data_IF_964170589988
#
_entry.id   IF_964170589988
#
_cell.length_a   1.000
_cell.length_b   1.000
_cell.length_c   1.000
_cell.angle_alpha   90.00
_cell.angle_beta   90.00
_cell.angle_gamma   90.00
#
_symmetry.space_group_name_H-M   'P 1'
#
loop_
_entity.id
_entity.type
_entity.pdbx_description
1 polymer ?
#
# COMPACT_ATOMS: atom_id res chain seq x y z
N UNK A 1 12.89 -18.47 52.65
CA UNK A 1 12.35 -19.68 52.67
C UNK A 1 13.34 -20.38 53.18
N UNK A 2 13.92 -20.78 52.08
CA UNK A 2 14.53 -22.44 52.17
C UNK A 2 15.27 -22.91 53.12
N UNK A 3 15.61 -21.83 54.41
CA UNK A 3 16.82 -22.14 55.27
C UNK A 3 15.15 -22.85 56.66
N UNK A 4 14.22 -22.37 56.53
CA UNK A 4 12.55 -22.54 57.18
C UNK A 4 12.49 -24.09 57.27
N UNK A 5 11.99 -24.28 55.66
CA UNK A 5 11.30 -25.24 55.32
C UNK A 5 12.91 -26.71 55.68
N UNK A 6 14.00 -26.42 55.48
CA UNK A 6 15.21 -27.17 55.58
C UNK A 6 15.30 -27.41 57.05
N UNK A 7 15.05 -26.82 58.15
CA UNK A 7 15.28 -26.92 59.66
C UNK A 7 14.04 -27.86 60.00
N UNK A 8 12.65 -27.80 59.36
CA UNK A 8 11.03 -28.43 59.46
C UNK A 8 11.99 -29.98 59.00
N UNK A 9 12.01 -30.36 57.69
CA UNK A 9 12.89 -31.43 57.38
C UNK A 9 13.79 -32.20 58.01
N UNK A 10 14.23 -31.41 58.48
CA UNK A 10 15.81 -32.02 58.98
C UNK A 10 15.50 -33.04 60.53
N UNK A 11 14.59 -31.85 61.42
CA UNK A 11 13.63 -32.67 62.71
C UNK A 11 12.97 -33.43 62.47
N UNK A 12 11.70 -33.58 61.40
CA UNK A 12 11.36 -34.71 61.17
C UNK A 12 11.61 -36.16 60.65
N UNK A 13 13.07 -35.59 59.96
CA UNK A 13 13.80 -37.32 59.90
C UNK A 13 14.39 -37.59 61.66
N UNK A 14 15.01 -36.80 62.50
CA UNK A 14 15.74 -36.89 63.91
C UNK A 14 14.70 -37.56 64.36
N UNK A 15 13.25 -37.43 64.39
CA UNK A 15 11.80 -37.86 64.46
C UNK A 15 11.37 -39.71 64.31
N UNK A 16 12.03 -39.74 63.22
CA UNK A 16 11.70 -41.19 62.32
C UNK A 16 10.41 -41.16 61.51
N UNK A 17 9.61 -39.51 61.54
CA UNK A 17 8.93 -39.57 60.83
C UNK A 17 9.09 -39.54 58.94
N UNK A 18 9.55 -40.72 58.18
CA UNK A 18 9.69 -40.46 56.91
C UNK A 18 8.51 -40.10 56.21
N UNK A 19 7.20 -40.40 56.28
CA UNK A 19 6.61 -40.22 55.73
C UNK A 19 5.73 -38.69 55.36
N UNK A 20 6.01 -38.32 56.64
CA UNK A 20 6.02 -36.57 57.11
C UNK A 20 6.89 -35.77 56.28
N UNK A 21 8.26 -36.37 56.12
CA UNK A 21 9.49 -36.01 55.21
C UNK A 21 8.97 -35.41 53.63
N UNK A 22 8.43 -36.31 53.57
CA UNK A 22 8.24 -36.57 52.08
C UNK A 22 7.18 -35.76 51.78
N UNK A 23 6.13 -35.48 52.70
CA UNK A 23 4.38 -34.39 52.39
C UNK A 23 4.84 -33.11 52.24
N UNK A 24 6.31 -32.79 53.27
CA UNK A 24 6.82 -31.52 53.32
C UNK A 24 7.66 -31.49 52.06
N UNK A 25 8.32 -32.02 51.64
CA UNK A 25 9.33 -32.14 50.44
C UNK A 25 8.61 -32.09 49.47
N UNK A 26 7.59 -32.62 48.91
CA UNK A 26 6.55 -33.02 47.65
C UNK A 26 5.33 -30.94 47.76
N UNK A 27 5.38 -30.95 49.11
CA UNK A 27 4.68 -29.02 49.25
C UNK A 27 5.55 -28.29 48.69
N UNK A 28 6.55 -28.07 49.15
CA UNK A 28 8.16 -27.61 48.95
C UNK A 28 8.46 -27.15 47.54
N UNK A 29 8.72 -28.37 46.72
CA UNK A 29 8.61 -28.30 44.84
C UNK A 29 7.55 -27.84 44.81
N UNK A 30 6.33 -28.23 45.09
CA UNK A 30 4.97 -27.58 44.41
C UNK A 30 4.39 -26.00 44.55
N UNK A 31 5.04 -25.49 45.39
CA UNK A 31 5.37 -24.26 46.03
C UNK A 31 6.20 -23.59 45.32
N UNK A 32 7.30 -24.08 44.89
CA UNK A 32 8.46 -23.24 44.32
C UNK A 32 8.14 -23.32 43.19
N UNK A 33 7.20 -24.53 42.28
CA UNK A 33 6.69 -24.13 41.12
C UNK A 33 5.75 -23.75 40.61
N UNK A 34 4.31 -23.21 41.63
CA UNK A 34 3.73 -22.31 41.69
C UNK A 34 4.11 -20.79 41.37
N UNK A 35 5.72 -20.89 42.02
CA UNK A 35 6.52 -19.33 41.87
C UNK A 35 6.70 -19.05 40.47
N UNK A 36 7.42 -20.33 40.53
CA UNK A 36 7.64 -20.24 38.43
C UNK A 36 6.67 -19.75 37.87
N UNK A 37 5.92 -20.46 37.91
CA UNK A 37 4.36 -20.35 37.07
C UNK A 37 4.44 -18.99 36.74
N UNK A 38 3.95 -18.47 38.37
CA UNK A 38 3.61 -17.00 38.80
C UNK A 38 4.29 -15.98 37.49
N UNK A 39 5.60 -16.31 37.86
CA UNK A 39 6.55 -15.45 37.40
C UNK A 39 6.97 -15.77 35.87
N UNK A 40 6.40 -16.76 35.16
CA UNK A 40 6.31 -16.84 33.76
C UNK A 40 4.76 -16.08 33.36
N UNK A 41 3.75 -16.39 33.99
CA UNK A 41 2.33 -15.75 33.87
C UNK A 41 2.43 -13.98 33.30
N UNK A 42 3.36 -13.48 34.47
CA UNK A 42 3.63 -12.62 34.60
C UNK A 42 3.77 -11.42 33.36
N UNK A 43 5.85 -12.35 33.44
CA UNK A 43 6.05 -12.08 32.24
C UNK A 43 5.49 -12.11 30.65
N UNK A 44 4.65 -13.08 30.57
CA UNK A 44 4.13 -13.51 29.55
C UNK A 44 2.83 -12.79 29.27
N UNK A 45 2.28 -12.44 30.35
CA UNK A 45 1.41 -10.94 30.10
C UNK A 45 1.83 -9.62 29.47
N UNK A 46 2.68 -9.28 30.29
CA UNK A 46 3.66 -7.79 30.00
C UNK A 46 3.98 -8.12 28.33
N UNK A 47 4.45 -8.98 28.02
CA UNK A 47 5.15 -9.21 26.17
C UNK A 47 3.96 -9.32 25.33
N UNK A 48 2.39 -9.95 25.87
CA UNK A 48 1.57 -10.23 25.56
C UNK A 48 0.73 -8.45 25.17
N UNK A 49 1.04 -7.61 26.29
CA UNK A 49 0.88 -6.28 26.32
C UNK A 49 1.50 -5.42 25.51
N UNK A 50 3.14 -5.69 25.46
CA UNK A 50 3.77 -5.10 24.35
C UNK A 50 3.92 -5.18 23.03
N UNK A 51 3.55 -6.32 22.70
CA UNK A 51 2.60 -7.13 21.15
C UNK A 51 1.57 -6.53 20.49
N UNK A 52 0.52 -5.97 21.41
CA UNK A 52 -0.68 -5.52 21.51
C UNK A 52 -0.30 -4.02 21.02
N UNK A 53 0.13 -3.48 21.80
CA UNK A 53 0.77 -2.16 21.61
C UNK A 53 1.52 -1.76 20.35
N UNK A 54 2.42 -2.80 19.93
CA UNK A 54 3.25 -2.23 18.97
C UNK A 54 2.46 -2.36 17.46
N UNK A 55 1.39 -3.37 17.44
CA UNK A 55 0.25 -3.89 16.42
C UNK A 55 -0.62 -2.83 16.31
N UNK A 56 -0.68 -2.11 17.39
CA UNK A 56 -1.79 -0.67 17.88
C UNK A 56 -1.00 0.72 16.93
N UNK A 57 -0.03 0.65 17.02
CA UNK A 57 1.20 1.39 16.79
C UNK A 57 1.25 1.83 15.28
N UNK A 58 1.70 0.29 14.77
CA UNK A 58 1.67 0.54 13.22
C UNK A 58 0.62 0.64 12.72
N UNK A 59 -0.17 -0.18 13.15
CA UNK A 59 -1.61 0.14 12.33
C UNK A 59 -2.33 1.17 12.16
N UNK A 60 -1.93 2.38 13.20
CA UNK A 60 -1.93 3.57 12.92
C UNK A 60 -1.53 4.19 12.03
N UNK A 61 -0.31 3.83 11.93
CA UNK A 61 0.78 4.27 10.82
C UNK A 61 0.47 3.78 9.40
N UNK A 62 0.03 2.94 9.17
CA UNK A 62 -0.11 2.31 8.05
C UNK A 62 -1.78 2.93 7.48
N UNK A 63 -2.20 3.39 8.48
CA UNK A 63 -4.12 4.16 8.12
C UNK A 63 -3.78 5.29 7.64
N UNK A 64 -2.35 5.56 8.39
CA UNK A 64 -2.31 6.87 7.82
C UNK A 64 -1.60 7.53 6.31
N UNK A 65 -0.78 6.64 6.15
CA UNK A 65 -0.13 6.44 4.36
C UNK A 65 -0.98 5.75 4.06
N UNK A 66 -2.04 5.02 4.37
CA UNK A 66 -3.05 4.40 3.21
C UNK A 66 -4.53 5.77 3.11
N UNK A 67 -4.20 6.53 4.08
CA UNK A 67 -5.09 8.24 3.91
C UNK A 67 -4.83 8.96 2.96
N UNK A 68 -3.06 8.92 3.17
CA UNK A 68 -2.51 9.77 1.85
C UNK A 68 -2.35 9.22 0.68
N UNK A 69 -2.24 7.81 0.37
CA UNK A 69 -2.41 7.70 -0.55
C UNK A 69 -3.88 7.08 -1.59
N UNK A 70 -4.76 7.01 -0.73
CA UNK A 70 -6.18 6.99 -1.38
C UNK A 70 -6.48 8.75 -1.67
N UNK A 71 -6.28 9.72 -1.32
CA UNK A 71 -6.01 11.21 -1.29
C UNK A 71 -5.33 11.49 -2.66
N UNK A 72 -4.03 10.81 -2.97
CA UNK A 72 -3.37 10.79 -3.81
C UNK A 72 -3.81 10.20 -5.47
N UNK A 73 -4.16 9.09 -4.71
CA UNK A 73 -4.52 7.81 -6.14
C UNK A 73 -6.13 8.49 -6.64
N UNK A 74 -7.03 9.10 -6.05
CA UNK A 74 -7.86 9.97 -6.32
C UNK A 74 -7.72 10.87 -7.35
N UNK A 75 -6.85 11.85 -6.93
CA UNK A 75 -6.36 13.12 -7.53
C UNK A 75 -6.14 13.16 -9.10
N UNK A 76 -5.07 11.39 -8.77
CA UNK A 76 -4.98 10.83 -10.27
C UNK A 76 -5.59 10.57 -10.88
N UNK A 77 -6.78 9.55 -10.76
CA UNK A 77 -7.64 9.50 -11.03
C UNK A 77 -8.26 10.49 -12.11
N UNK A 78 -9.00 11.83 -11.31
CA UNK A 78 -9.30 12.49 -12.03
C UNK A 78 -8.08 13.28 -13.43
N UNK A 79 -7.28 13.32 -12.75
CA UNK A 79 -6.21 13.85 -13.89
C UNK A 79 -6.15 13.39 -15.12
N UNK A 80 -6.75 11.62 -14.70
CA UNK A 80 -6.39 10.90 -15.96
C UNK A 80 -7.97 10.68 -16.57
N UNK A 81 -8.61 11.45 -16.02
CA UNK A 81 -9.79 11.36 -16.72
C UNK A 81 -9.87 12.71 -17.42
N UNK A 82 -9.15 13.35 -16.97
CA UNK A 82 -8.79 15.08 -18.43
C UNK A 82 -7.91 14.60 -19.35
N UNK A 83 -7.26 13.95 -19.01
CA UNK A 83 -6.27 13.60 -20.47
C UNK A 83 -6.95 12.70 -21.17
N UNK A 84 -7.67 11.29 -20.63
CA UNK A 84 -8.80 11.06 -21.47
C UNK A 84 -9.86 11.78 -21.99
N UNK A 85 -9.93 12.80 -21.86
CA UNK A 85 -11.01 13.82 -22.73
C UNK A 85 -10.47 14.72 -23.48
N UNK A 86 -8.98 14.78 -23.50
CA UNK A 86 -7.97 15.62 -24.38
C UNK A 86 -7.75 14.52 -25.36
N UNK A 87 -7.59 13.95 -25.71
CA UNK A 87 -7.30 12.33 -26.29
C UNK A 87 -8.30 12.32 -27.10
N UNK A 88 -9.68 12.32 -26.72
CA UNK A 88 -10.49 12.07 -27.38
C UNK A 88 -11.00 13.85 -28.28
N UNK A 89 -10.27 14.78 -27.77
CA UNK A 89 -10.81 16.05 -28.42
C UNK A 89 -9.61 16.02 -29.59
N UNK A 90 -8.19 15.64 -29.61
CA UNK A 90 -7.33 15.65 -30.13
C UNK A 90 -7.59 14.32 -31.74
N UNK A 91 -7.92 12.88 -31.16
CA UNK A 91 -8.62 11.89 -32.47
C UNK A 91 -10.03 12.63 -32.97
N UNK A 92 -10.82 13.16 -32.80
CA UNK A 92 -11.94 13.63 -32.71
C UNK A 92 -11.72 14.75 -34.21
N UNK A 93 -10.83 15.68 -33.84
CA UNK A 93 -10.00 17.04 -34.72
C UNK A 93 -9.53 15.95 -35.92
N UNK A 94 -8.13 15.18 -35.62
CA UNK A 94 -7.40 14.54 -36.51
C UNK A 94 -8.45 13.84 -37.69
N UNK A 95 -9.60 12.97 -37.46
CA UNK A 95 -10.50 12.72 -38.38
C UNK A 95 -11.76 13.53 -38.49
N UNK A 96 -11.50 14.77 -38.57
CA UNK A 96 -12.37 15.81 -39.04
C UNK A 96 -11.64 16.68 -40.26
N UNK A 97 -12.97 17.30 -40.96
CA UNK A 97 -12.29 18.14 -41.93
C UNK A 97 -11.51 19.70 -41.19
N UNK A 98 -11.94 19.93 -39.40
CA UNK A 98 -11.85 20.63 -39.18
C UNK A 98 -10.75 21.56 -39.07
N UNK A 99 -10.43 22.78 -39.05
CA UNK A 99 -9.10 23.72 -39.67
C UNK A 99 -8.98 24.02 -37.85
N UNK A 100 -6.71 23.76 -37.56
CA UNK A 100 -6.42 23.66 -36.62
C UNK A 100 -6.91 25.44 -35.90
N UNK A 101 -7.05 25.24 -34.69
CA UNK A 101 -7.54 26.34 -33.57
C UNK A 101 -6.49 26.33 -32.50
N UNK A 102 -6.11 27.31 -32.15
CA UNK A 102 -4.83 27.49 -30.26
C UNK A 102 -6.31 26.86 -29.58
N UNK A 103 -7.24 26.95 -29.48
CA UNK A 103 -7.85 25.72 -28.40
C UNK A 103 -7.43 24.83 -28.26
N UNK A 104 -6.94 24.33 -29.44
CA UNK A 104 -6.25 22.77 -29.27
C UNK A 104 -4.96 22.44 -28.67
N UNK A 105 -4.11 23.42 -28.91
CA UNK A 105 -2.83 23.62 -28.57
C UNK A 105 -2.78 22.97 -26.50
N UNK A 106 -3.25 23.82 -25.87
CA UNK A 106 -3.51 23.11 -24.28
C UNK A 106 -3.70 20.99 -24.16
N UNK A 107 -4.47 20.32 -25.55
CA UNK A 107 -5.00 19.73 -25.76
C UNK A 107 -3.62 18.79 -25.74
N UNK A 108 -3.05 19.10 -26.82
CA UNK A 108 -1.74 18.21 -27.49
C UNK A 108 -0.57 18.60 -26.42
N UNK A 109 -0.69 19.52 -25.98
CA UNK A 109 0.59 19.59 -24.75
C UNK A 109 -0.12 18.83 -23.76
N UNK A 110 -1.35 18.62 -23.11
CA UNK A 110 -1.96 17.53 -21.97
C UNK A 110 -1.39 16.16 -22.26
N UNK A 111 -1.57 15.65 -23.49
CA UNK A 111 -2.20 14.15 -23.64
C UNK A 111 -0.48 13.24 -23.77
N UNK A 112 0.88 14.04 -23.74
CA UNK A 112 1.97 13.11 -23.43
C UNK A 112 2.23 13.97 -21.52
N UNK A 113 1.66 14.08 -21.01
CA UNK A 113 1.82 14.12 -19.40
C UNK A 113 0.93 12.72 -19.06
N UNK A 114 2.04 12.12 -18.04
CA UNK A 114 1.45 11.17 -17.22
C UNK A 114 0.95 11.06 -15.88
N UNK A 115 0.44 10.53 -14.98
CA UNK A 115 -0.12 10.99 -13.58
C UNK A 115 1.07 10.10 -12.66
N UNK A 116 1.44 10.40 -11.40
CA UNK A 116 2.32 9.53 -10.44
C UNK A 116 1.92 9.46 -8.91
N UNK A 117 1.47 8.19 -9.14
CA UNK A 117 1.01 7.61 -7.57
C UNK A 117 2.63 7.35 -6.78
N UNK A 118 2.46 7.91 -5.51
CA UNK A 118 3.38 7.74 -4.69
C UNK A 118 3.22 6.85 -2.93
N UNK A 119 2.63 6.00 -2.99
CA UNK A 119 2.32 4.97 -1.70
C UNK A 119 3.26 5.41 -0.64
N UNK A 120 2.77 5.55 0.48
CA UNK A 120 3.17 5.64 1.76
C UNK A 120 3.79 3.85 2.61
N UNK A 121 4.78 3.67 1.92
CA UNK A 121 4.89 2.05 2.23
C UNK A 121 5.74 1.83 3.68
N UNK A 122 6.36 3.08 4.37
CA UNK A 122 7.30 2.94 5.45
C UNK A 122 7.07 2.10 6.61
N UNK A 123 5.88 2.15 6.81
CA UNK A 123 4.83 1.46 7.84
C UNK A 123 4.87 0.32 7.40
N UNK A 124 4.33 0.04 6.18
CA UNK A 124 4.36 -1.52 5.82
C UNK A 124 5.77 -2.34 5.64
N UNK A 125 6.94 -1.50 5.60
CA UNK A 125 8.29 -2.41 5.13
C UNK A 125 8.58 -2.34 6.82
N UNK A 126 8.13 -1.31 7.69
CA UNK A 126 9.03 -1.75 8.94
C UNK A 126 7.78 -3.08 9.52
N UNK A 127 6.83 -2.67 9.35
CA UNK A 127 5.76 -4.54 9.83
C UNK A 127 6.52 -6.11 8.74
N UNK A 128 6.95 -5.81 7.89
CA UNK A 128 7.49 -7.13 7.08
C UNK A 128 9.47 -7.34 7.93
N UNK A 129 9.52 -6.33 7.97
CA UNK A 129 10.89 -6.21 9.04
C UNK A 129 10.66 -6.64 10.33
N UNK A 130 9.57 -6.60 11.08
CA UNK A 130 9.08 -6.73 12.53
C UNK A 130 8.74 -8.61 12.49
N UNK A 131 8.06 -8.46 11.18
CA UNK A 131 7.75 -9.70 11.06
C UNK A 131 5.75 -9.76 10.81
N UNK A 132 5.32 -10.29 9.67
CA UNK A 132 3.59 -9.85 9.38
C UNK A 132 2.89 -10.59 10.73
N UNK A 133 3.05 -11.65 11.36
CA UNK A 133 2.51 -12.11 13.01
C UNK A 133 2.61 -10.98 13.78
N UNK A 134 3.22 -10.09 13.59
CA UNK A 134 2.99 -8.99 14.76
C UNK A 134 1.54 -8.45 14.28
N UNK A 135 0.80 -8.33 13.42
CA UNK A 135 -0.86 -8.46 13.12
C UNK A 135 -1.35 -9.58 13.64
N UNK A 136 -2.27 -9.95 14.40
CA UNK A 136 -3.00 -11.07 15.28
C UNK A 136 -4.07 -11.33 14.38
N UNK A 137 -4.45 -10.35 13.58
CA UNK A 137 -5.73 -10.21 12.54
C UNK A 137 -5.37 -11.11 11.19
N UNK A 138 -5.39 -12.44 10.99
CA UNK A 138 -5.59 -12.88 9.88
C UNK A 138 -5.88 -12.33 8.69
N UNK A 139 -7.35 -12.12 8.57
CA UNK A 139 -7.82 -11.64 7.74
C UNK A 139 -7.23 -10.39 7.21
N UNK A 140 -6.97 -9.59 8.36
CA UNK A 140 -6.35 -8.11 7.93
C UNK A 140 -4.92 -7.88 7.78
N UNK A 141 -4.53 -8.75 7.97
CA UNK A 141 -2.39 -9.08 7.50
C UNK A 141 -2.53 -9.14 6.12
N UNK A 142 -3.21 -10.35 6.14
CA UNK A 142 -3.45 -10.95 4.48
C UNK A 142 -4.16 -9.71 3.64
N UNK A 143 -5.06 -9.22 3.74
CA UNK A 143 -5.07 -7.78 2.89
C UNK A 143 -4.88 -6.82 3.07
N UNK A 144 -3.73 -6.52 4.19
CA UNK A 144 -2.66 -5.35 4.03
C UNK A 144 -1.55 -6.37 2.77
N UNK A 145 -0.90 -7.54 2.86
CA UNK A 145 0.04 -7.60 2.28
C UNK A 145 -0.50 -7.63 0.76
N UNK A 146 -1.56 -8.07 0.54
CA UNK A 146 -2.90 -7.34 -0.87
C UNK A 146 -2.48 -6.33 -1.41
N UNK A 147 -2.78 -5.71 -0.39
CA UNK A 147 -2.80 -4.51 -1.31
C UNK A 147 -1.24 -4.08 -1.64
N UNK A 148 -0.25 -4.17 -0.73
CA UNK A 148 0.91 -3.53 -1.13
C UNK A 148 1.86 -4.15 -1.61
N UNK A 149 1.61 -5.64 -1.76
CA UNK A 149 3.04 -6.60 -2.44
C UNK A 149 1.93 -6.81 -4.07
N UNK A 150 0.82 -6.68 -3.94
CA UNK A 150 -0.14 -7.24 -5.07
C UNK A 150 -0.60 -5.84 -5.79
N UNK A 151 -1.78 -5.50 -5.44
CA UNK A 151 -2.22 -3.82 -6.03
C UNK A 151 -1.69 -3.02 -6.38
N UNK A 152 -0.80 -2.53 -5.39
CA UNK A 152 0.43 -1.29 -6.15
C UNK A 152 1.39 -1.95 -6.84
N UNK A 153 1.99 -3.24 -6.74
CA UNK A 153 2.88 -3.64 -7.96
C UNK A 153 2.14 -4.13 -8.91
N UNK A 154 0.69 -4.33 -9.35
CA UNK A 154 -0.10 -4.31 -10.59
C UNK A 154 -0.27 -3.17 -11.13
N UNK A 155 -0.84 -1.99 -10.26
CA UNK A 155 -0.80 -0.43 -10.67
C UNK A 155 0.71 0.12 -11.35
N UNK A 156 1.83 -0.33 -10.38
CA UNK A 156 3.11 0.23 -11.30
C UNK A 156 3.49 -0.40 -12.41
N UNK A 157 3.00 -1.60 -12.55
CA UNK A 157 3.59 -2.55 -13.68
C UNK A 157 2.13 -1.58 -15.02
N UNK A 158 1.25 -1.54 -14.81
CA UNK A 158 0.53 -1.05 -15.83
C UNK A 158 0.69 0.83 -15.99
N UNK A 159 1.10 1.25 -14.89
CA UNK A 159 1.89 2.39 -14.97
C UNK A 159 2.68 2.75 -15.91
N UNK A 160 4.04 1.79 -15.61
CA UNK A 160 5.13 2.16 -16.15
C UNK A 160 5.30 1.63 -17.92
N UNK A 161 4.32 0.43 -17.79
CA UNK A 161 3.61 0.71 -19.46
C UNK A 161 2.96 1.82 -20.23
N UNK A 162 2.21 2.72 -19.56
CA UNK A 162 1.37 3.68 -19.79
C UNK A 162 2.77 5.06 -20.57
N UNK A 163 3.15 5.49 -19.21
CA UNK A 163 4.58 5.86 -18.89
C UNK A 163 5.37 5.42 -20.66
N UNK A 164 5.75 4.00 -20.65
CA UNK A 164 6.59 3.81 -21.99
C UNK A 164 5.76 4.16 -23.66
N UNK A 165 4.53 3.99 -23.41
CA UNK A 165 3.76 4.65 -24.55
C UNK A 165 3.94 5.81 -24.82
N UNK A 166 4.08 6.71 -23.62
CA UNK A 166 3.73 8.11 -23.88
C UNK A 166 4.99 8.47 -24.33
N UNK A 167 6.44 7.84 -23.98
CA UNK A 167 7.56 8.40 -24.54
C UNK A 167 7.36 7.63 -25.59
N UNK A 168 7.37 6.81 -26.77
CA UNK A 168 6.87 6.26 -27.56
C UNK A 168 6.44 7.28 -28.92
N UNK A 169 5.16 7.96 -28.32
CA UNK A 169 4.78 9.24 -28.86
C UNK A 169 5.41 10.43 -28.90
N UNK A 170 5.93 10.78 -27.66
CA UNK A 170 6.71 12.26 -27.48
C UNK A 170 7.77 12.15 -28.03
N UNK A 171 8.87 11.10 -28.60
CA UNK A 171 9.71 10.69 -29.11
C UNK A 171 9.87 11.04 -30.69
N UNK A 172 8.78 10.05 -31.13
CA UNK A 172 8.16 10.12 -32.48
C UNK A 172 8.07 11.24 -33.42
N UNK A 173 7.26 11.69 -32.62
CA UNK A 173 6.34 13.01 -33.39
C UNK A 173 6.69 14.41 -32.44
N UNK A 174 7.98 14.92 -32.24
CA UNK A 174 8.52 16.30 -31.69
C UNK A 174 8.74 17.08 -33.65
N UNK A 175 8.72 16.31 -34.86
CA UNK A 175 8.97 16.77 -35.82
C UNK A 175 7.36 17.25 -36.18
N UNK A 176 6.32 17.15 -35.93
CA UNK A 176 5.16 17.84 -35.99
C UNK A 176 4.77 18.58 -35.12
N UNK A 177 5.42 19.16 -34.05
CA UNK A 177 5.27 20.27 -33.45
C UNK A 177 6.14 21.35 -33.15
N UNK A 178 5.86 22.53 -32.65
CA UNK A 178 6.70 23.68 -32.60
C UNK A 178 7.87 23.20 -31.00
N UNK A 179 7.17 23.29 -30.05
CA UNK A 179 7.67 22.62 -28.71
C UNK A 179 6.63 22.03 -27.84
N UNK A 180 6.67 21.16 -26.58
CA UNK A 180 6.52 20.99 -25.84
C UNK A 180 6.59 21.67 -24.03
N UNK A 181 5.85 22.87 -24.08
CA UNK A 181 5.66 23.39 -22.95
C UNK A 181 4.35 22.97 -21.87
N UNK A 182 5.19 22.41 -20.60
CA UNK A 182 4.63 21.82 -19.53
C UNK A 182 3.52 22.77 -18.81
N UNK A 183 4.01 24.29 -18.91
CA UNK A 183 4.02 25.13 -17.56
C UNK A 183 2.45 26.30 -18.59
N UNK A 184 2.77 26.35 -20.20
CA UNK A 184 2.67 27.01 -20.51
C UNK A 184 1.22 26.61 -21.41
N UNK A 185 1.12 25.36 -21.77
CA UNK A 185 0.37 24.24 -22.67
C UNK A 185 0.64 24.94 -24.15
N UNK A 186 1.79 25.12 -24.40
CA UNK A 186 2.25 25.72 -25.99
C UNK A 186 2.77 24.63 -26.58
N UNK A 187 1.68 23.80 -27.55
CA UNK A 187 2.07 22.90 -28.42
C UNK A 187 1.17 23.24 -29.63
N UNK A 188 1.86 23.61 -30.74
CA UNK A 188 1.37 23.88 -32.66
C UNK A 188 1.56 22.69 -32.85
N UNK A 189 0.68 22.22 -33.82
CA UNK A 189 1.05 21.71 -35.07
C UNK A 189 2.11 22.30 -36.10
N UNK A 190 3.40 22.17 -36.33
CA UNK A 190 4.05 23.11 -37.43
C UNK A 190 3.55 22.38 -39.05
N UNK A 191 3.44 21.15 -39.10
CA UNK A 191 2.84 20.75 -40.35
C UNK A 191 1.49 19.75 -39.83
N UNK A 192 0.33 20.39 -40.45
CA UNK A 192 -1.07 20.11 -40.10
C UNK A 192 -1.41 18.99 -40.75
N UNK A 193 -0.89 19.21 -42.32
CA UNK A 193 -1.24 17.96 -43.39
C UNK A 193 -0.49 17.10 -43.00
N UNK A 194 0.76 16.87 -42.81
CA UNK A 194 1.59 15.86 -42.13
C UNK A 194 0.84 14.61 -41.35
N UNK A 195 0.56 15.79 -40.22
CA UNK A 195 0.23 15.26 -38.66
C UNK A 195 -1.38 15.10 -39.19
N UNK A 196 -2.14 14.92 -39.80
CA UNK A 196 -3.62 14.67 -39.67
C UNK A 196 -3.40 13.24 -40.74
N UNK A 197 -2.13 13.69 -42.08
CA UNK A 197 -2.07 11.99 -42.80
C UNK A 197 -1.11 10.91 -42.32
N UNK A 198 -0.21 11.43 -40.80
CA UNK A 198 0.79 10.35 -40.20
C UNK A 198 -0.19 9.16 -39.75
N UNK A 199 -0.35 8.26 -40.10
CA UNK A 199 -0.40 6.90 -39.39
C UNK A 199 0.16 6.40 -38.26
N UNK A 200 1.23 6.71 -38.26
CA UNK A 200 1.87 6.46 -36.97
C UNK A 200 1.53 7.34 -35.56
N UNK A 201 1.17 8.91 -36.19
CA UNK A 201 0.73 9.62 -34.78
C UNK A 201 -0.36 8.99 -34.42
N UNK A 202 -1.40 9.04 -35.62
CA UNK A 202 -2.73 8.45 -35.21
C UNK A 202 -2.67 7.20 -34.20
N UNK A 203 -2.04 6.14 -34.59
CA UNK A 203 -1.81 4.63 -34.36
C UNK A 203 -1.30 5.07 -32.14
N UNK A 204 -0.05 5.75 -32.26
CA UNK A 204 -0.04 5.71 -30.78
C UNK A 204 -0.81 7.06 -30.08
N UNK A 205 -1.59 7.69 -30.70
CA UNK A 205 -2.34 8.68 -29.54
C UNK A 205 -3.85 7.49 -29.37
N UNK A 206 -3.99 6.64 -30.33
CA UNK A 206 -5.41 6.04 -29.93
C UNK A 206 -5.13 4.59 -29.12
N UNK A 207 -3.62 4.36 -29.39
CA UNK A 207 -3.11 3.26 -28.22
C UNK A 207 -2.76 3.78 -26.71
N UNK A 208 -2.83 5.31 -26.99
CA UNK A 208 -2.18 5.32 -25.19
C UNK A 208 -3.69 5.81 -25.15
N UNK A 209 -4.99 6.07 -25.64
CA UNK A 209 -6.09 6.27 -25.52
C UNK A 209 -6.95 4.87 -24.80
N UNK A 210 -6.69 3.85 -25.68
CA UNK A 210 -7.35 2.66 -25.03
C UNK A 210 -6.07 2.01 -23.80
N UNK A 211 -5.40 2.20 -23.63
CA UNK A 211 -4.46 2.30 -22.50
C UNK A 211 -5.43 3.29 -21.53
N UNK A 212 -5.76 4.24 -21.42
CA UNK A 212 -5.54 5.17 -20.27
C UNK A 212 -6.90 4.39 -20.05
N UNK A 213 -8.47 4.44 -20.94
CA UNK A 213 -9.42 3.47 -20.65
C UNK A 213 -9.34 2.42 -20.02
N UNK A 214 -8.60 1.44 -20.20
CA UNK A 214 -8.03 0.58 -19.57
C UNK A 214 -7.29 0.76 -18.01
N UNK A 215 -6.71 1.82 -17.42
CA UNK A 215 -6.07 2.14 -16.46
C UNK A 215 -7.67 2.60 -15.58
N UNK A 216 -8.35 4.01 -16.36
CA UNK A 216 -9.48 4.05 -15.54
C UNK A 216 -10.79 3.49 -15.37
N UNK A 217 -11.06 2.20 -15.86
CA UNK A 217 -12.20 1.26 -15.75
C UNK A 217 -11.07 0.20 -15.00
N UNK A 218 -10.39 -0.33 -15.03
CA UNK A 218 -9.86 -1.41 -14.20
C UNK A 218 -8.98 -1.25 -12.81
N UNK A 219 -7.49 -0.35 -13.43
CA UNK A 219 -6.71 -0.11 -12.58
C UNK A 219 -6.85 0.76 -11.31
N UNK A 220 -7.55 2.10 -11.39
CA UNK A 220 -7.48 3.17 -10.93
C UNK A 220 -8.71 2.72 -9.95
N UNK A 221 -9.98 1.62 -10.00
CA UNK A 221 -10.94 1.42 -9.34
C UNK A 221 -10.48 0.60 -8.48
N UNK A 222 -10.11 -0.25 -8.81
CA UNK A 222 -9.73 -1.65 -7.78
C UNK A 222 -8.46 -0.87 -6.95
N UNK A 223 -7.32 -0.21 -7.46
CA UNK A 223 -6.12 0.44 -6.29
C UNK A 223 -7.49 1.13 -5.06
N UNK A 224 -8.05 2.11 -5.46
CA UNK A 224 -9.05 2.67 -4.71
C UNK A 224 -9.97 1.69 -3.66
N UNK A 225 -10.56 0.64 -4.59
CA UNK A 225 -11.35 -0.18 -3.74
C UNK A 225 -10.43 -0.84 -2.78
N UNK A 226 -9.26 -1.14 -2.79
CA UNK A 226 -8.48 -2.05 -1.95
C UNK A 226 -8.29 -1.12 -1.18
N UNK A 227 -7.76 -0.05 -1.32
CA UNK A 227 -7.07 0.87 -0.16
C UNK A 227 -8.56 1.15 0.87
N UNK A 228 -9.45 1.75 0.28
CA UNK A 228 -10.69 2.15 1.34
C UNK A 228 -10.81 0.69 2.15
N UNK A 229 -11.26 -0.59 1.49
CA UNK A 229 -11.34 -1.52 1.81
C UNK A 229 -10.31 -2.17 3.13
N UNK A 230 -8.93 -1.87 2.55
CA UNK A 230 -8.05 -1.86 3.97
C UNK A 230 -7.66 -0.92 4.95
N UNK A 231 -8.28 0.21 4.71
CA UNK A 231 -8.71 1.73 5.67
C UNK A 231 -9.84 1.15 6.24
N UNK A 232 -11.01 0.73 6.03
CA UNK A 232 -11.89 0.19 7.00
C UNK A 232 -11.77 -1.12 7.79
N UNK A 233 -11.12 -2.19 7.16
CA UNK A 233 -10.53 -3.19 8.06
C UNK A 233 -9.69 -2.51 9.56
N UNK A 234 -8.88 -1.94 8.39
CA UNK A 234 -8.12 -1.47 10.34
C UNK A 234 -8.73 -0.18 11.12
N UNK A 235 -9.42 0.42 10.68
CA UNK A 235 -10.65 1.21 11.33
C UNK A 235 -11.63 0.43 12.34
N UNK A 236 -11.84 -0.84 11.91
CA UNK A 236 -12.66 -1.97 12.64
C UNK A 236 -11.55 -2.23 13.82
N UNK A 237 -11.00 -3.16 13.49
CA UNK A 237 -9.44 -3.22 13.85
C UNK A 237 -9.52 -2.83 15.65
N UNK A 238 -9.21 -1.34 14.83
CA UNK A 238 -8.79 -0.19 15.92
C UNK A 238 -9.70 0.23 17.14
N UNK A 239 -10.75 0.38 16.91
CA UNK A 239 -12.07 0.21 17.31
C UNK A 239 -12.12 -1.20 18.31
N UNK A 240 -11.95 -2.39 17.58
CA UNK A 240 -11.96 -3.43 18.90
C UNK A 240 -11.12 -3.52 19.91
N UNK A 241 -9.85 -2.83 20.08
CA UNK A 241 -8.97 -3.23 20.78
C UNK A 241 -8.82 -2.41 22.14
#
# INVERSE_FOLDING_TARGET
MIKFFRKIRQNLIKEGKVANYFKYAIGEIVLVMIGILLALQVNNWNEKRKTKNLETDILKEIRTGLKSDLNDIQGNFNTQKELLKSENIIIKWLESDLVYNDSLSPHFSKIYIGTFFSPNDVAYQTLKQLGMRTLSNDSLRNQISKLYDITYHRYFTMDAFFDKQLEYMFNDNSKFFNEWAFKEANMKPIDIKGLKASNEYSYHLKSVRNLNEVLLQNIFPNTISEISKTLSLIDKELKDK
#
